data_IF_292955445731
#
_entry.id   IF_292955445731
#
_cell.length_a   1.000
_cell.length_b   1.000
_cell.length_c   1.000
_cell.angle_alpha   90.00
_cell.angle_beta   90.00
_cell.angle_gamma   90.00
#
_symmetry.space_group_name_H-M   'P 1'
#
loop_
_entity.id
_entity.type
_entity.pdbx_description
1 polymer ?
#
# COMPACT_ATOMS: atom_id res chain seq x y z
N UNK A 1 -18.09 5.62 -4.77
CA UNK A 1 -17.65 4.28 -4.92
C UNK A 1 -15.84 4.62 -5.17
N UNK A 2 -15.27 4.26 -4.95
CA UNK A 2 -13.44 4.82 -5.11
C UNK A 2 -12.73 3.59 -5.54
N UNK A 3 -11.67 4.06 -6.55
CA UNK A 3 -10.84 3.03 -6.46
C UNK A 3 -9.80 2.95 -5.37
N UNK A 4 -9.55 2.23 -4.81
CA UNK A 4 -8.72 2.07 -3.73
C UNK A 4 -7.54 0.79 -3.82
N UNK A 5 -6.20 1.58 -3.30
CA UNK A 5 -5.28 0.43 -3.51
C UNK A 5 -4.48 -0.05 -1.93
N UNK A 6 -4.72 -0.99 -1.72
CA UNK A 6 -4.33 -1.61 -0.44
C UNK A 6 -3.13 -2.19 0.07
N UNK A 7 -2.20 -1.72 0.76
CA UNK A 7 -0.99 -2.39 0.55
C UNK A 7 -1.23 -3.37 2.09
N UNK A 8 -0.79 -4.40 1.61
CA UNK A 8 -0.94 -5.36 2.86
C UNK A 8 -2.47 -6.29 3.42
N UNK A 9 -2.71 -6.14 2.32
CA UNK A 9 -4.34 -6.86 2.64
C UNK A 9 -4.36 -8.30 3.10
N UNK A 10 -3.25 -9.22 2.86
CA UNK A 10 -3.06 -10.63 3.48
C UNK A 10 -2.77 -10.78 5.00
N UNK A 11 -2.41 -9.59 5.39
CA UNK A 11 -2.14 -9.36 6.77
C UNK A 11 -3.44 -9.58 7.73
N UNK A 12 -3.26 -9.39 9.30
CA UNK A 12 -4.52 -9.42 10.00
C UNK A 12 -5.22 -8.08 9.77
N UNK A 13 -4.44 -7.39 9.80
CA UNK A 13 -5.41 -6.10 10.00
C UNK A 13 -5.99 -5.53 8.44
N UNK A 14 -5.16 -5.77 7.28
CA UNK A 14 -5.12 -5.55 6.23
C UNK A 14 -6.77 -6.24 5.42
N UNK A 15 -6.26 -7.44 5.93
CA UNK A 15 -7.88 -9.04 5.87
C UNK A 15 -9.13 -7.73 5.96
N UNK A 16 -8.86 -7.29 7.62
CA UNK A 16 -10.21 -6.70 8.09
C UNK A 16 -10.87 -5.77 7.33
N UNK A 17 -9.99 -4.69 7.11
CA UNK A 17 -9.76 -3.43 6.30
C UNK A 17 -10.44 -4.13 5.07
N UNK A 18 -9.93 -4.78 4.10
CA UNK A 18 -10.35 -4.98 2.83
C UNK A 18 -11.94 -5.95 2.77
N UNK A 19 -12.27 -6.63 3.83
CA UNK A 19 -14.05 -6.75 3.99
C UNK A 19 -14.72 -5.44 4.02
N UNK A 20 -14.20 -4.70 4.84
CA UNK A 20 -15.17 -3.71 5.60
C UNK A 20 -15.44 -2.66 3.96
N UNK A 21 -13.94 -2.46 2.88
CA UNK A 21 -14.32 -1.22 1.91
C UNK A 21 -14.96 -2.12 0.81
N UNK A 22 -14.50 -3.69 0.69
CA UNK A 22 -15.26 -4.11 0.05
C UNK A 22 -16.95 -4.48 0.04
N UNK A 23 -17.50 -4.36 1.42
CA UNK A 23 -18.88 -4.23 1.52
C UNK A 23 -19.59 -2.96 1.93
N UNK A 24 -18.53 -2.08 1.54
CA UNK A 24 -19.06 -0.40 0.67
C UNK A 24 -19.20 -0.58 -0.57
N UNK A 25 -18.96 -1.24 -1.66
CA UNK A 25 -19.06 -0.86 -2.45
C UNK A 25 -17.80 -0.43 -3.50
N UNK A 26 -16.67 -0.28 -2.58
CA UNK A 26 -15.44 0.68 -3.54
C UNK A 26 -14.77 -0.90 -3.88
N UNK A 27 -13.93 -0.63 -4.97
CA UNK A 27 -13.04 -1.31 -5.50
C UNK A 27 -11.39 -1.49 -5.47
N UNK A 28 -11.45 -2.94 -4.98
CA UNK A 28 -9.71 -2.67 -4.35
C UNK A 28 -8.87 -3.76 -5.18
N UNK A 29 -7.41 -2.94 -5.17
CA UNK A 29 -6.56 -3.51 -5.99
C UNK A 29 -5.47 -3.63 -5.02
N UNK A 30 -5.22 -4.75 -4.46
CA UNK A 30 -4.18 -5.55 -3.39
C UNK A 30 -3.12 -5.83 -3.74
N UNK A 31 -2.40 -5.36 -3.93
CA UNK A 31 -0.87 -5.82 -4.73
C UNK A 31 -0.17 -6.63 -3.69
N UNK A 32 0.59 -7.82 -4.02
CA UNK A 32 1.01 -8.92 -3.07
C UNK A 32 2.72 -8.43 -3.22
N UNK A 33 3.48 -8.67 -2.71
CA UNK A 33 4.80 -8.52 -1.74
C UNK A 33 5.54 -9.33 -3.39
N UNK A 34 5.26 -9.45 -3.69
CA UNK A 34 5.58 -9.98 -5.58
C UNK A 34 5.81 -8.80 -6.19
N UNK A 35 4.56 -8.06 -6.63
CA UNK A 35 4.15 -7.00 -7.40
C UNK A 35 4.64 -5.67 -6.47
N UNK A 36 5.02 -6.09 -5.23
CA UNK A 36 5.87 -4.30 -4.91
C UNK A 36 6.58 -4.81 -3.55
N UNK A 37 7.17 -5.03 -3.34
CA UNK A 37 8.18 -5.80 -2.39
C UNK A 37 8.86 -4.17 -1.40
N UNK A 38 8.34 -4.47 -0.14
CA UNK A 38 8.48 -3.24 1.05
C UNK A 38 9.76 -3.00 0.86
N UNK A 39 10.64 -3.87 1.07
CA UNK A 39 12.21 -3.76 0.78
C UNK A 39 12.97 -3.01 0.25
N UNK A 40 12.72 -2.93 -0.97
CA UNK A 40 13.04 -2.97 -2.06
C UNK A 40 11.83 -1.67 -3.33
N UNK A 41 11.61 -1.17 -3.00
CA UNK A 41 10.30 -0.35 -3.45
C UNK A 41 10.84 -0.01 -5.16
N UNK A 42 10.00 -0.15 -5.94
CA UNK A 42 9.94 -0.21 -7.17
C UNK A 42 9.18 0.94 -7.94
N UNK A 43 9.36 2.32 -8.70
CA UNK A 43 9.10 3.71 -8.84
C UNK A 43 8.03 3.37 -9.86
N UNK A 44 8.84 2.26 -10.62
CA UNK A 44 7.91 1.78 -12.32
C UNK A 44 6.53 0.98 -11.85
N UNK A 45 7.23 0.00 -10.76
CA UNK A 45 5.77 -0.95 -10.36
C UNK A 45 4.81 0.07 -9.24
N UNK A 46 5.06 1.04 -8.82
CA UNK A 46 4.70 1.30 -7.90
C UNK A 46 3.56 2.90 -8.87
N UNK A 47 3.68 2.98 -9.78
CA UNK A 47 2.99 4.20 -10.42
C UNK A 47 2.11 3.10 -11.52
N UNK A 48 1.92 1.74 -12.00
CA UNK A 48 1.33 1.13 -12.43
C UNK A 48 0.36 0.46 -11.45
N UNK A 49 0.73 0.36 -10.13
CA UNK A 49 -0.23 -0.07 -9.31
C UNK A 49 -1.10 1.53 -8.64
N UNK A 50 -0.50 2.49 -8.77
CA UNK A 50 -1.52 3.78 -8.20
C UNK A 50 -2.32 4.09 -9.01
N UNK A 51 -2.12 3.88 -10.58
CA UNK A 51 -2.64 4.55 -11.41
C UNK A 51 -4.35 4.29 -11.22
N UNK A 52 -4.77 5.66 -11.57
CA UNK A 52 -6.46 5.70 -11.62
C UNK A 52 -6.84 5.26 -10.14
N UNK A 53 -5.53 5.33 -8.84
CA UNK A 53 -6.25 5.36 -7.69
C UNK A 53 -6.62 6.68 -7.20
N UNK A 54 -7.89 6.33 -6.27
CA UNK A 54 -8.28 7.42 -5.51
C UNK A 54 -8.13 7.88 -4.35
N UNK A 55 -7.65 6.39 -3.40
CA UNK A 55 -7.46 6.73 -2.36
C UNK A 55 -6.47 5.21 -2.21
N UNK A 56 -5.33 5.35 -1.12
CA UNK A 56 -4.20 4.27 -0.89
C UNK A 56 -4.49 4.09 0.55
N UNK A 57 -4.20 2.54 0.98
CA UNK A 57 -4.47 2.35 2.33
C UNK A 57 -2.75 1.19 2.74
N UNK A 58 -2.28 1.90 3.71
CA UNK A 58 -1.33 1.30 4.09
C UNK A 58 -1.33 0.76 5.46
N UNK A 59 -1.59 -1.16 5.23
CA UNK A 59 -1.62 -1.89 6.26
C UNK A 59 -0.34 -2.84 6.62
N UNK A 60 0.74 -2.54 5.61
CA UNK A 60 2.08 -3.57 5.75
C UNK A 60 2.40 -3.11 7.56
N UNK A 61 2.84 -4.53 8.54
CA UNK A 61 3.53 -4.27 9.24
C UNK A 61 4.58 -5.58 9.20
N UNK A 62 5.70 -5.34 9.57
CA UNK A 62 6.81 -6.84 9.66
C UNK A 62 7.09 -6.64 11.42
N UNK A 63 7.27 -7.79 11.80
CA UNK A 63 7.84 -7.90 13.06
C UNK A 63 9.26 -8.84 12.94
N UNK A 64 10.63 -7.88 12.87
CA UNK A 64 11.60 -7.68 12.46
C UNK A 64 12.48 -7.69 14.29
N UNK A 65 13.86 -7.93 14.36
CA UNK A 65 14.94 -7.40 15.27
C UNK A 65 15.84 -6.86 14.69
N UNK A 66 15.78 -6.58 13.55
CA UNK A 66 16.95 -6.01 12.77
C UNK A 66 16.01 -4.49 12.54
N UNK A 67 16.57 -3.36 13.20
CA UNK A 67 16.27 -2.13 13.08
C UNK A 67 16.24 -1.71 11.65
N UNK A 68 17.03 -2.11 10.63
CA UNK A 68 16.86 -1.37 9.25
C UNK A 68 15.97 -2.04 8.59
N UNK A 69 15.36 -3.11 8.92
CA UNK A 69 14.11 -3.74 8.32
C UNK A 69 13.12 -2.98 8.77
N UNK A 70 12.83 -2.96 10.33
CA UNK A 70 11.90 -2.00 10.78
C UNK A 70 11.74 -0.43 10.13
N UNK A 71 13.06 0.55 9.75
CA UNK A 71 13.20 1.59 9.46
C UNK A 71 12.57 1.90 8.18
N UNK A 72 12.91 0.25 6.99
CA UNK A 72 13.01 0.55 5.35
C UNK A 72 10.54 0.29 5.90
N UNK A 73 10.36 -0.45 6.23
CA UNK A 73 9.32 -1.10 6.25
C UNK A 73 8.03 0.32 6.82
N UNK A 74 8.96 0.80 7.76
CA UNK A 74 7.85 1.46 8.63
C UNK A 74 8.18 3.18 8.20
N UNK A 75 8.94 3.09 8.12
CA UNK A 75 9.57 4.92 7.44
C UNK A 75 9.89 5.37 6.09
N UNK A 76 10.87 4.19 5.70
CA UNK A 76 11.47 5.06 4.15
C UNK A 76 10.24 4.56 3.37
N UNK A 77 9.68 3.40 3.19
CA UNK A 77 8.99 2.78 2.06
C UNK A 77 7.31 3.68 2.06
N UNK A 78 7.24 3.70 3.22
CA UNK A 78 5.65 4.26 2.91
C UNK A 78 5.62 5.87 2.68
N UNK A 79 6.61 6.66 3.04
CA UNK A 79 7.23 7.70 2.82
C UNK A 79 7.43 7.79 1.13
N UNK A 80 8.60 7.24 0.58
CA UNK A 80 8.83 7.16 -0.84
C UNK A 80 7.08 6.59 -1.55
N UNK A 81 6.12 5.63 -0.88
CA UNK A 81 5.33 5.31 -1.60
C UNK A 81 4.19 6.45 -1.81
N UNK A 82 4.00 7.23 -0.49
CA UNK A 82 3.22 9.04 -0.67
C UNK A 82 3.31 9.87 -1.43
N UNK A 83 4.59 9.97 -1.43
CA UNK A 83 5.69 10.93 -2.55
C UNK A 83 4.71 10.25 -4.31
N UNK A 84 4.80 9.25 -4.26
CA UNK A 84 4.84 8.47 -5.58
C UNK A 84 3.37 8.63 -5.92
N UNK A 85 2.18 8.77 -5.09
CA UNK A 85 0.79 8.32 -4.73
C UNK A 85 0.52 9.61 -5.04
N UNK A 86 1.32 11.03 -4.61
CA UNK A 86 0.83 12.27 -4.44
C UNK A 86 1.60 12.26 -6.70
N UNK A 87 2.27 12.11 -6.60
CA UNK A 87 2.67 12.20 -8.12
C UNK A 87 2.09 11.69 -8.99
N UNK A 88 1.26 10.78 -9.05
CA UNK A 88 -0.24 9.82 -9.64
C UNK A 88 -1.12 10.28 -9.48
N UNK A 89 -1.37 11.46 -8.68
CA UNK A 89 -2.89 12.13 -8.35
C UNK A 89 -3.79 11.66 -6.92
N UNK A 90 -3.24 10.48 -6.56
CA UNK A 90 -4.15 10.25 -5.71
C UNK A 90 -4.50 11.46 -4.66
N UNK A 91 -5.74 11.13 -4.22
CA UNK A 91 -6.36 12.19 -3.19
C UNK A 91 -5.99 12.18 -1.83
N UNK A 92 -6.32 10.64 -1.54
CA UNK A 92 -6.21 10.13 -0.40
C UNK A 92 -5.23 9.11 0.03
N UNK A 93 -4.35 9.58 1.16
CA UNK A 93 -2.94 8.39 1.37
C UNK A 93 -3.46 7.78 3.02
#
# INVERSE_FOLDING_TARGET
MMNIVLFGASGFIGRRVAQILRARGHTLRTPSHREFDYLQPNEAAAREILRGADAVFNCIGVMSRHADVLETVHHHTPKQLAAWAKAAGVKRW
#
